data_IF_056024296011
#
_entry.id   IF_056024296011
#
_cell.length_a   1.000
_cell.length_b   1.000
_cell.length_c   1.000
_cell.angle_alpha   90.00
_cell.angle_beta   90.00
_cell.angle_gamma   90.00
#
_symmetry.space_group_name_H-M   'P 1'
#
loop_
_entity.id
_entity.type
_entity.pdbx_description
1 polymer ?
#
# COMPACT_ATOMS: atom_id res chain seq x y z
N UNK A 1 -23.86 -9.39 1.12
CA UNK A 1 -22.48 -9.41 0.58
C UNK A 1 -21.43 -8.33 0.64
N UNK A 2 -20.81 -8.08 1.73
CA UNK A 2 -20.88 -6.24 2.65
C UNK A 2 -19.67 -5.84 1.32
N UNK A 3 -20.26 -4.69 1.13
CA UNK A 3 -19.75 -3.46 0.42
C UNK A 3 -18.69 -2.61 1.40
N UNK A 4 -18.69 -3.23 2.79
CA UNK A 4 -17.94 -1.86 3.69
C UNK A 4 -16.40 -2.64 3.09
N UNK A 5 -15.74 -3.46 2.52
CA UNK A 5 -14.79 -3.70 2.85
C UNK A 5 -13.52 -2.98 1.82
N UNK A 6 -14.04 -2.88 0.88
CA UNK A 6 -13.36 -1.70 -0.39
C UNK A 6 -12.96 -0.31 0.17
N UNK A 7 -14.13 0.18 0.56
CA UNK A 7 -13.87 1.77 1.61
C UNK A 7 -13.39 1.64 2.55
N UNK A 8 -13.08 0.75 3.16
CA UNK A 8 -11.78 0.82 4.13
C UNK A 8 -10.74 0.49 3.58
N UNK A 9 -10.19 -0.12 3.23
CA UNK A 9 -9.37 -0.52 2.17
C UNK A 9 -8.37 1.60 1.64
N UNK A 10 -9.11 2.10 0.74
CA UNK A 10 -8.93 2.77 0.65
C UNK A 10 -8.76 4.09 1.11
N UNK A 11 -9.29 4.24 2.22
CA UNK A 11 -9.57 5.05 3.39
C UNK A 11 -8.10 4.87 3.94
N UNK A 12 -7.91 3.70 4.37
CA UNK A 12 -6.45 3.48 4.82
C UNK A 12 -5.74 3.48 4.19
N UNK A 13 -5.62 3.37 3.06
CA UNK A 13 -4.08 3.60 1.82
C UNK A 13 -4.03 5.36 1.73
N UNK A 14 -5.51 5.83 1.88
CA UNK A 14 -5.07 7.33 1.64
C UNK A 14 -4.71 7.70 2.82
N UNK A 15 -5.01 7.48 4.48
CA UNK A 15 -3.68 7.94 5.52
C UNK A 15 -2.48 7.55 5.56
N UNK A 16 -2.44 5.61 5.34
CA UNK A 16 -1.17 5.66 5.71
C UNK A 16 0.03 6.49 4.32
N UNK A 17 -0.91 6.61 3.46
CA UNK A 17 0.07 7.79 2.37
C UNK A 17 0.43 9.59 2.86
N UNK A 18 -0.90 8.94 3.72
CA UNK A 18 -0.47 10.77 4.37
C UNK A 18 0.77 10.83 5.30
N UNK A 19 0.65 10.00 6.09
CA UNK A 19 1.48 9.95 7.26
C UNK A 19 2.87 9.68 6.73
N UNK A 20 3.45 8.91 5.99
CA UNK A 20 4.12 8.68 5.25
C UNK A 20 4.95 9.48 4.21
N UNK A 21 4.13 10.74 3.76
CA UNK A 21 4.65 11.74 3.11
C UNK A 21 4.47 11.11 1.48
N UNK A 22 3.63 10.16 1.02
CA UNK A 22 3.42 9.47 -0.18
C UNK A 22 2.57 9.78 -0.73
N UNK A 23 2.56 10.44 -1.77
CA UNK A 23 2.15 10.57 -3.69
C UNK A 23 1.56 9.56 -4.42
N UNK A 24 0.64 9.45 -5.38
CA UNK A 24 0.71 9.08 -6.79
C UNK A 24 -0.94 7.95 -6.52
N UNK A 25 -1.37 8.56 -7.41
CA UNK A 25 -2.22 6.84 -7.72
C UNK A 25 -1.47 5.62 -8.31
N UNK A 26 -0.52 5.11 -7.94
CA UNK A 26 -0.01 3.84 -8.58
C UNK A 26 0.27 3.80 -6.75
N UNK A 27 0.58 4.37 -6.66
CA UNK A 27 1.53 4.07 -4.92
C UNK A 27 0.46 3.39 -4.56
N UNK A 28 -0.86 4.13 -4.42
CA UNK A 28 -2.26 4.25 -3.50
C UNK A 28 -2.57 2.69 -4.32
N UNK A 29 -2.78 2.53 -5.50
CA UNK A 29 -3.52 1.17 -6.00
C UNK A 29 -2.57 -0.45 -5.43
N UNK A 30 -1.32 -0.10 -5.47
CA UNK A 30 0.18 -0.98 -5.24
C UNK A 30 -0.45 -1.01 -3.31
N UNK A 31 -0.45 0.12 -2.90
CA UNK A 31 -0.93 -0.39 -1.02
C UNK A 31 -1.85 -0.86 -0.61
N UNK A 32 -3.25 -0.62 -1.67
CA UNK A 32 -4.77 -1.27 -1.43
C UNK A 32 -4.14 -2.89 -1.82
N UNK A 33 -3.58 -3.35 -3.07
CA UNK A 33 -3.16 -4.74 -3.28
C UNK A 33 -2.39 -5.61 -1.76
N UNK A 34 -1.71 -4.45 -1.72
CA UNK A 34 -0.75 -4.46 -0.63
C UNK A 34 -1.46 -5.32 1.11
N UNK A 35 -2.45 -4.31 0.90
CA UNK A 35 -3.88 -4.54 2.29
C UNK A 35 -4.32 -5.94 2.06
N UNK A 36 -4.99 -6.07 0.65
CA UNK A 36 -5.18 -7.24 0.09
C UNK A 36 -4.18 -8.58 0.64
N UNK A 37 -3.21 -8.38 0.35
CA UNK A 37 -2.09 -9.60 0.93
C UNK A 37 -1.81 -9.97 2.18
N UNK A 38 -1.70 -8.51 3.04
CA UNK A 38 -1.53 -8.53 4.14
C UNK A 38 -2.30 -8.51 5.60
N UNK A 39 -3.41 -7.35 5.22
CA UNK A 39 -4.10 -7.37 6.02
C UNK A 39 -4.04 -5.30 6.27
N UNK A 40 -4.61 -5.51 7.32
CA UNK A 40 -4.64 -3.64 7.66
C UNK A 40 -3.18 -3.05 8.97
N UNK A 41 -1.91 -4.31 8.30
CA UNK A 41 -1.48 -3.96 9.83
C UNK A 41 -0.15 -3.35 8.76
N UNK A 42 0.08 -1.64 9.35
CA UNK A 42 0.73 -1.12 9.05
C UNK A 42 2.29 -1.06 8.92
N UNK A 43 2.73 -2.21 10.11
CA UNK A 43 4.38 -2.82 9.85
C UNK A 43 4.38 -3.51 8.72
N UNK A 44 3.68 -4.47 8.40
CA UNK A 44 3.69 -5.55 7.46
C UNK A 44 3.50 -4.73 6.09
N UNK A 45 2.30 -3.49 5.73
CA UNK A 45 2.58 -2.99 5.22
C UNK A 45 3.22 -2.11 4.48
N UNK A 46 4.44 -1.38 5.49
CA UNK A 46 5.37 -0.93 5.09
C UNK A 46 6.79 -1.57 4.40
N UNK A 47 6.94 -3.21 5.18
CA UNK A 47 7.43 -3.77 4.56
C UNK A 47 7.44 -4.70 3.65
N UNK A 48 6.25 -4.58 2.95
CA UNK A 48 6.23 -5.20 1.55
C UNK A 48 6.12 -4.41 0.88
N UNK A 49 5.85 -2.59 0.81
CA UNK A 49 5.68 -1.74 0.35
C UNK A 49 7.39 -1.66 -0.29
N UNK A 50 8.22 -1.24 0.77
CA UNK A 50 9.77 -1.43 0.75
C UNK A 50 10.66 -2.37 -0.34
N UNK A 51 9.81 -3.42 0.21
CA UNK A 51 10.34 -4.99 -0.89
C UNK A 51 10.05 -4.41 -2.19
N UNK A 52 8.58 -4.00 -2.68
CA UNK A 52 8.08 -4.13 -3.85
C UNK A 52 8.90 -2.54 -4.58
N UNK A 53 9.51 -1.94 -3.74
CA UNK A 53 10.45 -0.88 -4.21
C UNK A 53 11.65 -1.10 -4.79
N UNK A 54 11.98 -2.15 -3.99
CA UNK A 54 13.59 -2.62 -4.10
C UNK A 54 13.77 -3.17 -5.24
N UNK A 55 12.44 -4.09 -5.89
CA UNK A 55 13.05 -4.53 -7.08
C UNK A 55 13.07 -3.82 -8.32
N UNK A 56 12.45 -2.73 -8.13
CA UNK A 56 12.78 -1.51 -9.50
C UNK A 56 13.61 -0.68 -9.24
N UNK A 57 14.83 -0.68 -8.37
CA UNK A 57 16.06 -0.19 -7.90
C UNK A 57 17.30 -0.96 -8.67
N UNK A 58 16.44 -2.71 -8.29
CA UNK A 58 17.80 -3.48 -8.96
C UNK A 58 17.73 -3.34 -10.57
N UNK A 59 16.49 -3.77 -10.93
CA UNK A 59 16.82 -3.87 -12.62
C UNK A 59 17.25 -1.83 -12.79
N UNK A 60 17.81 -1.49 -12.48
CA UNK A 60 18.30 -0.13 -13.17
C UNK A 60 19.64 -0.17 -13.22
N UNK A 61 20.16 -1.35 -12.73
CA UNK A 61 21.83 -1.36 -13.31
C UNK A 61 22.60 -2.40 -14.63
#
# INVERSE_FOLDING_TARGET
>A
MSTNDKNSKEDYARKFMEEEGLKGKARRIKIIQIIDSVGFDKRKIKVALQRSTIDERIKHE
#
